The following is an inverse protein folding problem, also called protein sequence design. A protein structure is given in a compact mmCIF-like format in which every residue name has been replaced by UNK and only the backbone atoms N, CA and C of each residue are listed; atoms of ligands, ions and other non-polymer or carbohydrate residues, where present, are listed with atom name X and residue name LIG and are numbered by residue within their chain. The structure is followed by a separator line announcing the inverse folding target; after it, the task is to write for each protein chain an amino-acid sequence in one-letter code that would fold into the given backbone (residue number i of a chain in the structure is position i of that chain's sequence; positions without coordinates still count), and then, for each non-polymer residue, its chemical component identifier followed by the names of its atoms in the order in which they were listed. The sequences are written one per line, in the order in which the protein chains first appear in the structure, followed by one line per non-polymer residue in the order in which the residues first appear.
data_IF_630974124694
#
_entry.id   IF_630974124694
#
_cell.length_a   1.000
_cell.length_b   1.000
_cell.length_c   1.000
_cell.angle_alpha   90.00
_cell.angle_beta   90.00
_cell.angle_gamma   90.00
#
_symmetry.space_group_name_H-M   'P 1'
#
loop_
_entity.id
_entity.type
_entity.pdbx_description
1 polymer ?
#
# COMPACT_ATOMS: atom_id res chain seq x y z
N UNK A 1 11.37 -1.75 24.36
CA UNK A 1 11.42 -2.02 22.74
C UNK A 1 11.50 -0.36 21.47
N UNK A 2 12.31 -0.87 21.08
CA UNK A 2 12.54 0.51 19.85
C UNK A 2 11.47 1.12 19.05
N UNK A 3 11.63 1.95 19.08
CA UNK A 3 10.51 3.14 17.84
C UNK A 3 10.71 1.97 16.68
N UNK A 4 9.85 2.18 16.05
CA UNK A 4 9.16 1.04 14.86
C UNK A 4 9.10 2.42 13.52
N UNK A 5 9.94 2.60 12.38
CA UNK A 5 9.52 3.90 11.24
C UNK A 5 8.99 2.76 10.28
N UNK A 6 7.30 3.21 9.62
CA UNK A 6 7.18 2.57 8.49
C UNK A 6 6.99 4.02 7.19
N UNK A 7 7.53 3.72 6.14
CA UNK A 7 7.70 4.46 5.25
C UNK A 7 6.51 4.47 4.06
N UNK A 8 5.40 5.28 4.16
CA UNK A 8 4.45 5.01 2.71
C UNK A 8 4.57 5.89 1.71
N UNK A 9 4.40 5.59 0.51
CA UNK A 9 4.39 6.27 -0.86
C UNK A 9 2.51 5.69 -1.19
N UNK A 10 2.40 6.53 -1.90
CA UNK A 10 0.90 6.34 -2.40
C UNK A 10 1.00 7.32 -3.75
N UNK A 11 1.84 8.47 -4.39
CA UNK A 11 1.69 9.04 -5.29
C UNK A 11 2.57 8.03 -6.97
N UNK A 12 3.71 7.66 -6.98
CA UNK A 12 4.33 7.04 -7.89
C UNK A 12 4.49 5.97 -7.69
N UNK A 13 3.76 4.34 -7.92
CA UNK A 13 3.82 3.46 -7.78
C UNK A 13 5.10 2.84 -9.10
N UNK A 14 5.02 3.13 -10.54
CA UNK A 14 6.09 2.76 -11.07
C UNK A 14 7.17 2.95 -10.57
N UNK A 15 7.41 4.19 -10.01
CA UNK A 15 8.80 4.66 -9.35
C UNK A 15 9.26 4.01 -8.22
N UNK A 16 8.12 3.86 -7.58
CA UNK A 16 8.02 2.81 -5.97
C UNK A 16 8.28 1.75 -6.28
N UNK A 17 8.43 0.55 -7.73
CA UNK A 17 8.43 -0.62 -7.59
C UNK A 17 9.99 -0.47 -8.34
N UNK A 18 10.11 0.20 -9.09
CA UNK A 18 11.92 0.73 -9.50
C UNK A 18 12.72 0.54 -8.97
N UNK A 19 12.32 1.20 -7.48
CA UNK A 19 13.88 1.44 -6.35
C UNK A 19 14.02 2.88 -6.86
N UNK A 20 13.62 3.57 -7.42
CA UNK A 20 14.16 4.60 -7.97
C UNK A 20 13.55 6.35 -7.33
N UNK A 21 13.07 5.95 -5.77
CA UNK A 21 11.72 6.97 -5.50
C UNK A 21 13.15 7.89 -4.80
N UNK A 22 13.36 9.01 -5.16
CA UNK A 22 13.78 10.17 -4.29
C UNK A 22 12.76 9.95 -2.95
N UNK A 23 13.20 10.61 -2.17
CA UNK A 23 11.88 10.70 -1.33
C UNK A 23 11.04 11.68 -1.37
N UNK A 24 9.79 11.91 -1.73
CA UNK A 24 8.72 12.35 -2.37
C UNK A 24 8.33 13.25 -1.45
N UNK A 25 7.80 14.62 -1.85
CA UNK A 25 7.41 15.63 -0.69
C UNK A 25 5.86 15.15 -0.10
N UNK A 26 5.56 14.08 -0.37
CA UNK A 26 4.37 13.45 0.30
C UNK A 26 4.54 12.30 0.26
N UNK A 27 5.39 11.87 0.49
CA UNK A 27 6.15 10.37 1.80
C UNK A 27 5.33 10.73 3.47
N UNK A 28 4.68 9.72 4.17
CA UNK A 28 4.19 9.65 5.06
C UNK A 28 5.38 8.88 6.29
N UNK A 29 6.02 9.60 6.79
CA UNK A 29 7.03 8.88 8.08
C UNK A 29 5.97 8.59 9.05
N UNK A 30 5.84 7.78 9.02
CA UNK A 30 4.79 7.11 9.84
C UNK A 30 5.90 6.57 11.34
N UNK A 31 6.05 6.93 12.50
CA UNK A 31 6.43 6.41 13.90
C UNK A 31 5.81 5.99 14.67
N UNK A 32 6.16 4.57 15.36
CA UNK A 32 5.25 4.09 15.76
C UNK A 32 6.32 3.67 17.31
N UNK A 33 5.58 3.82 18.82
CA UNK A 33 6.50 3.23 19.65
C UNK A 33 7.06 1.97 19.66
N UNK A 34 6.51 0.94 19.12
CA UNK A 34 6.11 0.17 19.37
C UNK A 34 5.85 -1.21 17.87
N UNK A 35 6.40 -1.88 17.47
CA UNK A 35 6.31 -2.57 16.13
C UNK A 35 4.60 -2.87 15.57
N UNK A 36 3.84 -1.88 14.87
CA UNK A 36 2.53 -1.66 14.74
C UNK A 36 1.90 -2.99 14.59
N UNK A 37 0.59 -2.94 14.12
CA UNK A 37 0.12 -4.29 13.64
C UNK A 37 -0.47 -3.55 12.06
N UNK A 38 -1.03 -4.72 10.96
CA UNK A 38 -1.56 -3.95 10.20
C UNK A 38 -2.61 -3.28 10.12
N UNK A 39 -3.54 -3.30 11.13
CA UNK A 39 -4.47 -2.67 11.61
C UNK A 39 -3.84 -1.29 12.13
N UNK A 40 -2.81 -0.75 12.22
CA UNK A 40 -2.62 -0.02 13.32
C UNK A 40 -1.83 0.86 12.02
N UNK A 41 -0.98 0.24 10.65
CA UNK A 41 -0.76 1.09 9.80
C UNK A 41 -1.48 1.44 8.97
N UNK A 42 -3.17 0.52 8.86
CA UNK A 42 -3.93 0.86 8.21
C UNK A 42 -5.06 2.23 8.78
N UNK A 43 -5.03 2.13 9.57
CA UNK A 43 -5.86 3.52 10.49
C UNK A 43 -5.19 4.32 10.80
N UNK A 44 -3.98 4.39 10.47
CA UNK A 44 -2.77 5.66 10.48
C UNK A 44 -2.76 6.00 9.36
N UNK A 45 -2.49 5.06 8.33
CA UNK A 45 -2.99 5.57 6.43
C UNK A 45 -3.87 6.16 6.38
N UNK A 46 -4.96 5.95 6.83
CA UNK A 46 -6.59 6.30 6.30
C UNK A 46 -6.56 7.90 6.79
N UNK A 47 -6.27 8.30 8.34
CA UNK A 47 -5.65 9.11 8.67
C UNK A 47 -5.38 10.63 8.04
N UNK A 48 -3.82 10.37 7.71
CA UNK A 48 -2.63 10.87 7.07
C UNK A 48 -3.64 10.88 5.60
N UNK A 49 -4.33 9.83 4.86
CA UNK A 49 -4.22 10.28 3.27
C UNK A 49 -5.65 11.09 3.71
N UNK A 50 -6.37 10.79 4.41
CA UNK A 50 -7.96 11.10 4.54
C UNK A 50 -8.75 9.98 3.37
N UNK A 51 -8.08 8.47 3.73
CA UNK A 51 -8.89 7.66 3.15
C UNK A 51 -10.21 6.72 3.96
N UNK A 52 -10.93 8.16 4.82
CA UNK A 52 -12.01 7.09 5.61
C UNK A 52 -13.08 6.93 5.27
N UNK A 53 -13.30 7.38 3.99
CA UNK A 53 -14.77 6.38 3.25
C UNK A 53 -15.05 4.80 3.61
N UNK A 54 -15.91 4.36 4.26
CA UNK A 54 -15.55 3.35 4.57
C UNK A 54 -15.73 2.04 3.41
N UNK A 55 -16.23 2.56 2.35
CA UNK A 55 -16.14 2.41 0.76
C UNK A 55 -14.86 1.93 -0.07
N UNK A 56 -13.86 2.54 0.39
CA UNK A 56 -12.56 3.02 0.16
C UNK A 56 -12.00 1.29 0.83
N UNK A 57 -11.19 0.82 -0.43
CA UNK A 57 -10.36 -0.32 -0.29
C UNK A 57 -9.01 0.14 -0.19
N UNK A 58 -8.44 0.52 1.10
CA UNK A 58 -6.82 0.64 0.97
C UNK A 58 -6.06 -0.83 0.94
N UNK A 59 -5.38 -0.66 0.08
CA UNK A 59 -3.95 -1.70 -0.40
C UNK A 59 -2.69 -1.66 -0.70
N UNK A 60 -1.64 -2.69 0.30
CA UNK A 60 -0.23 -2.27 0.80
C UNK A 60 0.28 -3.24 -0.27
N UNK A 61 1.19 -2.59 -0.89
CA UNK A 61 2.41 -3.32 -1.27
C UNK A 61 3.77 -2.76 -0.44
N UNK A 62 4.61 -3.85 0.34
CA UNK A 62 5.63 -3.57 0.73
C UNK A 62 7.06 -4.10 -0.40
N UNK A 63 8.25 -3.26 -0.16
CA UNK A 63 9.05 -3.54 -1.00
C UNK A 63 10.46 -3.72 -0.05
N UNK A 64 11.23 -4.66 -0.54
CA UNK A 64 12.68 -5.33 0.25
C UNK A 64 13.36 -5.71 -1.24
N UNK A 65 14.83 -5.60 -0.49
CA UNK A 65 15.96 -6.24 -1.05
C UNK A 65 16.05 -7.62 -1.43
N UNK A 66 16.68 -8.31 -2.49
CA UNK A 66 16.83 -9.73 -2.32
C UNK A 66 18.26 -10.08 -3.47
N UNK A 67 18.87 -11.16 -2.92
CA UNK A 67 20.54 -11.06 -3.51
C UNK A 67 21.65 -11.08 -2.50
N UNK A 68 22.80 -11.35 -3.01
CA UNK A 68 23.84 -10.96 -2.52
C UNK A 68 25.39 -9.96 -3.39
N UNK A 69 25.77 -9.00 -2.50
CA UNK A 69 26.82 -7.66 -3.29
C UNK A 69 26.05 -7.53 -4.65
N UNK A 70 26.36 -7.72 -5.61
CA UNK A 70 26.09 -7.12 -6.90
C UNK A 70 25.31 -7.42 -7.57
N UNK A 71 24.33 -8.34 -7.00
CA UNK A 71 22.95 -8.61 -7.45
C UNK A 71 22.04 -8.77 -6.71
N UNK A 72 21.73 -7.23 -6.11
CA UNK A 72 20.88 -6.81 -5.63
C UNK A 72 19.63 -6.97 -6.00
N UNK A 73 18.39 -7.32 -6.06
CA UNK A 73 17.43 -6.59 -6.72
C UNK A 73 16.22 -6.26 -5.88
N UNK A 74 15.51 -5.41 -6.20
CA UNK A 74 13.94 -4.90 -5.77
C UNK A 74 12.73 -5.83 -5.78
N UNK A 75 11.91 -6.51 -4.95
CA UNK A 75 11.16 -7.37 -4.97
C UNK A 75 9.91 -6.66 -4.30
N UNK A 76 8.25 -6.77 -4.49
CA UNK A 76 7.15 -6.34 -3.60
C UNK A 76 6.42 -7.68 -3.12
N UNK A 77 5.87 -7.46 -2.32
CA UNK A 77 5.33 -8.32 -1.66
C UNK A 77 3.39 -7.32 -1.28
N UNK A 78 2.71 -8.34 -1.68
CA UNK A 78 1.40 -7.44 -1.37
C UNK A 78 1.32 -7.88 0.34
N UNK A 79 0.91 -6.89 1.02
CA UNK A 79 -0.13 -6.30 2.03
C UNK A 79 -1.07 -6.34 2.74
N UNK A 80 -2.04 -7.50 2.56
CA UNK A 80 -3.64 -7.35 2.99
C UNK A 80 -4.32 -7.74 4.33
N UNK A 81 -3.28 -8.29 4.54
CA UNK A 81 -3.41 -9.18 5.98
C UNK A 81 -2.90 -8.94 7.20
N UNK A 82 -2.50 -8.88 8.26
CA UNK A 82 -1.60 -9.23 9.89
C UNK A 82 -0.86 -10.21 9.34
N UNK A 83 -0.93 -11.42 9.16
CA UNK A 83 -0.38 -12.58 8.30
C UNK A 83 0.87 -12.21 7.60
N UNK A 84 0.26 -11.71 6.44
CA UNK A 84 1.42 -10.85 5.43
C UNK A 84 2.04 -9.43 5.46
N UNK A 85 1.64 -8.82 6.60
CA UNK A 85 2.14 -8.17 7.43
C UNK A 85 3.38 -8.49 8.41
N UNK A 86 3.07 -9.88 9.16
CA UNK A 86 4.24 -10.10 10.35
C UNK A 86 5.56 -10.21 8.72
N UNK A 87 4.79 -11.70 7.86
CA UNK A 87 5.71 -12.26 7.03
C UNK A 87 6.78 -11.04 5.99
N UNK A 88 6.05 -9.81 5.63
CA UNK A 88 6.88 -8.76 5.38
C UNK A 88 7.91 -8.40 6.31
N UNK A 89 7.37 -8.14 7.51
CA UNK A 89 8.69 -7.70 8.18
C UNK A 89 9.40 -8.71 8.61
N UNK A 90 9.20 -9.99 8.76
CA UNK A 90 10.44 -11.03 8.94
C UNK A 90 10.91 -11.15 7.47
N UNK A 91 10.77 -10.75 6.28
CA UNK A 91 11.21 -10.70 5.03
C UNK A 91 12.37 -9.55 5.30
N UNK A 92 11.35 -8.27 5.55
CA UNK A 92 12.33 -7.16 5.19
C UNK A 92 13.77 -7.09 6.55
N UNK A 93 13.76 -7.80 7.92
CA UNK A 93 14.48 -8.10 8.66
C UNK A 93 15.81 -8.45 8.25
N UNK A 94 15.42 -10.00 7.32
CA UNK A 94 16.38 -10.87 6.12
C UNK A 94 17.28 -9.89 5.24
N UNK A 95 16.13 -8.95 4.98
CA UNK A 95 17.26 -8.51 3.60
C UNK A 95 18.02 -7.59 4.08
N UNK A 96 19.28 -6.77 2.92
CA UNK A 96 19.88 -5.82 3.17
C UNK A 96 19.67 -4.31 3.43
N UNK A 97 18.36 -4.09 2.80
CA UNK A 97 17.54 -2.65 3.48
C UNK A 97 16.65 -3.12 4.08
N UNK A 98 16.56 -2.81 5.97
CA UNK A 98 16.00 -2.90 6.72
C UNK A 98 14.57 -1.90 6.74
N UNK A 99 14.14 -0.70 5.90
CA UNK A 99 13.55 0.32 6.04
C UNK A 99 11.71 -1.12 5.52
N UNK A 100 11.28 -0.58 6.41
CA UNK A 100 9.54 -0.81 6.32
C UNK A 100 9.04 -0.11 5.14
N UNK A 101 9.19 0.14 3.63
CA UNK A 101 8.39 1.29 2.73
C UNK A 101 6.95 0.00 2.03
N UNK A 102 6.65 0.85 2.54
CA UNK A 102 5.24 0.30 1.43
C UNK A 102 4.33 1.22 0.66
N UNK A 103 4.03 1.02 -0.54
CA UNK A 103 2.98 1.79 -1.37
C UNK A 103 1.61 1.15 -0.57
N UNK A 104 0.94 2.70 -0.44
CA UNK A 104 -0.34 2.24 -0.11
C UNK A 104 -1.27 3.08 -1.62
N UNK A 105 -2.37 2.38 -1.61
CA UNK A 105 -3.27 2.44 -2.99
C UNK A 105 -5.22 2.86 -2.39
N UNK A 106 -5.54 3.46 -2.48
CA UNK A 106 -7.05 3.40 -2.65
C UNK A 106 -7.36 2.75 -3.95
N UNK A 107 -8.69 1.68 -4.19
CA UNK A 107 -9.02 1.26 -5.03
C UNK A 107 -10.84 1.67 -4.72
N UNK A 108 -11.07 3.24 -5.30
CA UNK A 108 -12.50 3.13 -4.89
C UNK A 108 -13.47 2.49 -5.86
N UNK A 109 -13.96 1.13 -5.72
CA UNK A 109 -15.18 0.28 -6.08
C UNK A 109 -16.19 1.42 -6.45
N UNK A 110 -15.71 1.52 -8.01
CA UNK A 110 -16.58 2.37 -9.21
C UNK A 110 -18.56 1.70 -8.89
N UNK A 111 -19.32 2.10 -8.08
CA UNK A 111 -20.47 1.83 -8.67
C UNK A 111 -20.69 1.70 -9.54
N UNK A 112 -20.33 0.78 -11.07
CA UNK A 112 -21.18 1.13 -11.97
C UNK A 112 -22.59 1.31 -11.85
N UNK A 113 -23.49 2.26 -11.86
CA UNK A 113 -24.68 2.34 -11.86
C UNK A 113 -24.92 1.79 -13.31
N UNK A 114 -25.21 0.65 -13.63
CA UNK A 114 -26.03 -0.12 -14.55
C UNK A 114 -27.55 0.19 -14.30
N UNK A 115 -27.92 1.12 -15.17
CA UNK A 115 -29.00 1.53 -15.21
C UNK A 115 -29.51 0.32 -16.14
N UNK A 116 -30.66 -0.26 -15.69
CA UNK A 116 -30.99 -1.91 -16.10
C UNK A 116 -32.21 -1.24 -16.20
N UNK A 117 -32.55 -0.26 -16.83
CA UNK A 117 -33.62 0.26 -16.95
C UNK A 117 -34.39 1.21 -18.60
N UNK A 118 -33.35 0.67 -20.16
CA UNK A 118 -33.09 0.97 -21.40
C UNK A 118 -34.72 -0.36 -21.34
N UNK A 119 -35.55 0.15 -21.51
CA UNK A 119 -37.22 -0.27 -21.89
C UNK A 119 -36.95 0.14 -23.52
N UNK A 120 -36.72 -0.30 -24.64
CA UNK A 120 -36.70 -0.24 -26.15
C UNK A 120 -38.18 0.37 -25.93
N UNK A 121 -38.37 1.89 -26.49
CA UNK A 121 -39.73 2.27 -26.72
C UNK A 121 -40.24 1.25 -28.19
N UNK A 122 -41.05 1.16 -28.10
CA UNK A 122 -42.67 0.55 -29.14
C UNK A 122 -42.52 1.49 -30.12
N UNK A 123 -41.47 0.88 -31.23
CA UNK A 123 -41.38 0.88 -33.10
C UNK A 123 -43.04 1.03 -33.07
N UNK A 124 -43.71 2.57 -32.83
CA UNK A 124 -45.03 2.60 -33.83
C UNK A 124 -44.46 3.30 -35.02
N UNK A 125 -45.32 2.70 -35.88
CA UNK A 125 -45.80 2.86 -37.61
C UNK A 125 -44.80 2.67 -38.66
#
# INVERSE_FOLDING_TARGET
MGRTCVYVHHVDKEAFLKGNVEPDSDELDMVFESSPSYADVLEQVRKDLNWMDPSDVVEFQGRHNVGFEMHIHWKTMRVNSEQRWVAYKETVAKSLDKALELFASQKVVSTLHLDLNRNPLPVSC
#
